data_IF_941274267746
#
_entry.id   IF_941274267746
#
_cell.length_a   1.000
_cell.length_b   1.000
_cell.length_c   1.000
_cell.angle_alpha   90.00
_cell.angle_beta   90.00
_cell.angle_gamma   90.00
#
_symmetry.space_group_name_H-M   'P 1'
#
loop_
_entity.id
_entity.type
_entity.pdbx_description
1 polymer ?
#
# COMPACT_ATOMS: atom_id res chain seq x y z
N UNK A 1 69.49 35.98 41.73
CA UNK A 1 69.69 34.68 42.18
C UNK A 1 68.05 34.61 42.50
N UNK A 2 67.31 34.54 41.38
CA UNK A 2 66.92 33.55 40.88
C UNK A 2 65.98 32.51 41.51
N UNK A 3 64.50 32.74 40.74
CA UNK A 3 63.71 31.32 40.67
C UNK A 3 63.43 30.21 41.83
N UNK A 4 62.29 30.10 41.89
CA UNK A 4 60.89 28.79 41.44
C UNK A 4 59.84 28.80 41.86
N UNK A 5 59.03 29.36 40.61
CA UNK A 5 57.35 29.16 40.88
C UNK A 5 57.41 27.98 40.51
N UNK A 6 57.07 27.40 41.23
CA UNK A 6 56.91 25.46 41.31
C UNK A 6 54.91 25.41 40.72
N UNK A 7 55.21 25.47 39.31
CA UNK A 7 53.27 24.72 39.34
C UNK A 7 53.30 23.55 39.44
N UNK A 8 52.40 22.92 40.45
CA UNK A 8 51.88 22.02 40.53
C UNK A 8 51.27 20.94 39.18
N UNK A 9 52.04 19.90 38.98
CA UNK A 9 51.20 19.17 37.68
C UNK A 9 49.76 18.80 38.23
N UNK A 10 49.51 18.70 36.87
CA UNK A 10 47.88 18.41 36.50
C UNK A 10 47.91 17.28 36.54
N UNK A 11 47.01 17.06 38.14
CA UNK A 11 46.00 15.73 37.89
C UNK A 11 45.48 14.85 36.89
N UNK A 12 45.28 15.62 35.78
CA UNK A 12 43.94 15.42 35.00
C UNK A 12 43.49 14.61 33.79
N UNK A 13 45.15 13.79 34.23
CA UNK A 13 45.12 12.91 32.96
C UNK A 13 44.72 11.47 32.89
N UNK A 14 44.21 11.25 34.32
CA UNK A 14 43.37 10.14 34.83
C UNK A 14 42.01 9.97 34.33
N UNK A 15 41.40 11.10 35.14
CA UNK A 15 40.62 11.66 34.91
C UNK A 15 39.95 11.90 33.32
N UNK A 16 40.60 12.47 32.85
CA UNK A 16 40.27 12.81 31.26
C UNK A 16 40.10 11.71 30.43
N UNK A 17 40.79 10.67 30.68
CA UNK A 17 41.11 9.29 29.40
C UNK A 17 39.60 8.76 30.23
N UNK A 18 39.12 8.45 31.97
CA UNK A 18 38.25 7.93 32.09
C UNK A 18 36.88 8.54 31.72
N UNK A 19 36.54 10.08 31.65
CA UNK A 19 35.96 10.57 30.63
C UNK A 19 35.41 10.47 29.28
N UNK A 20 36.49 10.33 28.21
CA UNK A 20 36.88 10.04 26.88
C UNK A 20 36.51 8.56 27.03
N UNK A 21 36.27 7.51 27.75
CA UNK A 21 35.75 5.98 27.67
C UNK A 21 34.57 6.24 27.52
N UNK A 22 33.87 6.93 29.09
CA UNK A 22 32.62 7.27 29.15
C UNK A 22 31.73 7.82 28.03
N UNK A 23 31.91 8.50 27.54
CA UNK A 23 31.43 9.72 25.95
C UNK A 23 31.88 8.62 25.08
N UNK A 24 32.80 7.63 24.73
CA UNK A 24 32.45 6.61 23.99
C UNK A 24 31.64 5.49 24.08
N UNK A 25 31.47 4.91 25.16
CA UNK A 25 30.44 3.99 25.84
C UNK A 25 29.37 4.61 25.29
N UNK A 26 29.16 5.76 25.53
CA UNK A 26 27.50 6.36 25.64
C UNK A 26 27.31 7.08 24.03
N UNK A 27 28.40 7.34 23.37
CA UNK A 27 28.10 7.68 22.17
C UNK A 27 27.96 5.90 21.08
N UNK A 28 28.73 4.96 21.53
CA UNK A 28 28.28 3.78 20.91
C UNK A 28 27.13 3.22 21.62
N UNK A 29 26.64 3.43 22.59
CA UNK A 29 25.19 3.27 23.06
C UNK A 29 24.08 3.89 22.25
N UNK A 30 24.39 5.00 21.94
CA UNK A 30 23.55 6.05 21.51
C UNK A 30 23.51 6.15 20.05
N UNK A 31 24.41 5.50 19.67
CA UNK A 31 24.63 5.35 17.98
C UNK A 31 23.65 3.43 17.71
N UNK A 32 24.12 2.56 18.55
CA UNK A 32 22.98 1.53 18.60
C UNK A 32 21.86 1.75 18.85
N UNK A 33 21.42 2.19 19.47
CA UNK A 33 19.95 2.84 19.73
C UNK A 33 19.64 3.85 18.09
N UNK A 34 19.99 3.95 17.79
CA UNK A 34 20.18 5.12 16.77
C UNK A 34 19.76 4.11 15.12
N UNK A 35 20.70 3.63 14.25
CA UNK A 35 20.73 2.69 14.00
C UNK A 35 19.32 1.70 13.71
N UNK A 36 18.60 0.78 14.49
CA UNK A 36 16.98 0.35 14.21
C UNK A 36 16.22 1.39 14.09
N UNK A 37 16.04 2.78 13.85
CA UNK A 37 15.14 3.60 14.07
C UNK A 37 15.41 4.02 12.43
N UNK A 38 16.32 4.14 11.83
CA UNK A 38 16.66 4.56 10.29
C UNK A 38 16.36 3.30 9.28
N UNK A 39 16.78 1.68 10.06
CA UNK A 39 16.42 0.59 8.86
C UNK A 39 14.74 0.40 8.74
N UNK A 40 14.18 0.56 10.08
CA UNK A 40 12.62 0.18 10.51
C UNK A 40 11.86 1.39 9.12
N UNK A 41 12.38 2.81 9.19
CA UNK A 41 11.53 3.67 7.45
C UNK A 41 11.84 2.91 6.23
N UNK A 42 12.38 2.01 6.09
CA UNK A 42 12.77 1.56 4.98
C UNK A 42 11.70 0.19 4.39
N UNK A 43 11.57 -0.53 5.81
CA UNK A 43 10.87 -1.65 5.76
C UNK A 43 9.02 -1.54 5.95
N UNK A 44 8.88 -0.11 6.38
CA UNK A 44 7.63 0.41 6.33
C UNK A 44 6.74 0.50 5.13
N UNK A 45 7.47 0.80 4.47
CA UNK A 45 7.44 1.24 2.68
C UNK A 45 6.84 -0.75 2.07
N UNK A 46 7.68 -1.48 2.11
CA UNK A 46 7.58 -2.55 1.23
C UNK A 46 5.75 -3.39 2.24
N UNK A 47 6.07 -3.31 3.32
CA UNK A 47 4.82 -3.38 5.00
C UNK A 47 2.99 -2.70 3.81
N UNK A 48 3.62 -1.31 3.48
CA UNK A 48 2.36 -0.78 3.23
C UNK A 48 2.40 -0.68 1.76
N UNK A 49 3.10 -1.21 0.84
CA UNK A 49 3.06 -1.58 -0.45
C UNK A 49 1.84 -2.66 -0.78
N UNK A 50 2.64 -3.83 0.09
CA UNK A 50 1.73 -5.41 0.19
C UNK A 50 0.75 -5.34 0.59
N UNK A 51 0.15 -4.24 1.57
CA UNK A 51 -0.97 -3.89 2.40
C UNK A 51 -2.06 -3.15 1.60
N UNK A 52 -1.27 -2.28 0.83
CA UNK A 52 -2.60 -1.69 0.00
C UNK A 52 -2.49 -2.07 -1.31
N UNK A 53 -1.87 -3.17 -1.97
CA UNK A 53 -2.17 -4.03 -2.71
C UNK A 53 -3.00 -4.70 -2.47
N UNK A 54 -3.32 -5.56 -1.34
CA UNK A 54 -4.44 -6.50 -1.29
C UNK A 54 -5.60 -5.54 -0.93
N UNK A 55 -5.79 -4.69 -0.18
CA UNK A 55 -6.57 -3.70 -0.25
C UNK A 55 -6.87 -3.08 -1.15
N UNK A 56 -6.91 -2.78 -2.69
CA UNK A 56 -6.93 -2.07 -3.95
C UNK A 56 -7.85 -3.16 -4.10
N UNK A 57 -7.74 -4.42 -4.31
CA UNK A 57 -8.07 -5.91 -5.03
C UNK A 57 -9.34 -6.38 -4.17
N UNK A 58 -9.46 -6.07 -3.09
CA UNK A 58 -10.44 -6.79 -2.17
C UNK A 58 -11.20 -5.88 -2.41
N UNK A 59 -11.23 -4.38 -2.32
CA UNK A 59 -12.30 -3.23 -2.91
C UNK A 59 -12.75 -3.24 -3.90
N UNK A 60 -11.84 -3.46 -5.01
CA UNK A 60 -12.36 -3.97 -6.03
C UNK A 60 -13.53 -5.13 -6.61
N UNK A 61 -13.12 -6.21 -5.64
CA UNK A 61 -14.25 -7.16 -5.20
C UNK A 61 -15.60 -7.08 -4.27
N UNK A 62 -15.42 -6.28 -3.65
CA UNK A 62 -16.62 -5.64 -2.39
C UNK A 62 -17.50 -4.90 -3.26
N UNK A 63 -16.84 -3.79 -3.88
CA UNK A 63 -17.13 -2.88 -4.83
C UNK A 63 -18.32 -3.61 -6.03
N UNK A 64 -17.70 -4.32 -6.50
CA UNK A 64 -18.18 -5.37 -7.41
C UNK A 64 -19.42 -6.30 -7.11
N UNK A 65 -19.27 -6.72 -5.74
CA UNK A 65 -20.05 -7.54 -5.29
C UNK A 65 -21.72 -6.51 -4.62
N UNK A 66 -21.01 -5.53 -4.09
CA UNK A 66 -22.01 -4.39 -3.61
C UNK A 66 -22.95 -3.76 -4.57
N UNK A 67 -22.20 -3.71 -6.11
CA UNK A 67 -23.24 -3.11 -7.02
C UNK A 67 -24.15 -4.21 -7.56
N UNK A 68 -23.45 -5.83 -7.39
CA UNK A 68 -24.80 -6.82 -8.01
C UNK A 68 -25.93 -6.77 -6.97
N UNK A 69 -26.01 -6.41 -5.62
CA UNK A 69 -26.64 -6.58 -4.44
C UNK A 69 -28.00 -5.34 -4.88
N UNK A 70 -27.07 -4.08 -5.08
CA UNK A 70 -27.76 -3.00 -5.35
C UNK A 70 -28.55 -2.91 -6.77
N UNK A 71 -27.61 -3.72 -7.73
CA UNK A 71 -28.96 -4.05 -9.33
C UNK A 71 -30.04 -4.64 -8.59
N UNK A 72 -29.82 -5.79 -7.75
CA UNK A 72 -30.97 -6.55 -7.35
C UNK A 72 -32.33 -5.76 -6.65
N UNK A 73 -32.15 -4.76 -5.79
CA UNK A 73 -32.30 -3.94 -5.42
C UNK A 73 -33.17 -2.98 -5.86
N UNK A 74 -32.92 -2.85 -7.23
CA UNK A 74 -33.62 -1.89 -7.85
C UNK A 74 -32.54 -0.11 -7.93
N UNK A 75 -31.62 -0.71 -7.03
CA UNK A 75 -30.61 0.39 -7.02
C UNK A 75 -29.56 0.96 -7.62
N UNK A 76 -30.22 0.73 -9.14
CA UNK A 76 -29.69 1.31 -10.38
C UNK A 76 -28.61 2.41 -10.24
N UNK A 77 -28.84 3.10 -9.66
CA UNK A 77 -27.28 4.35 -9.75
C UNK A 77 -26.26 4.30 -9.30
N UNK A 78 -27.22 3.68 -7.93
CA UNK A 78 -25.76 3.18 -6.92
C UNK A 78 -24.83 2.24 -7.93
N UNK A 79 -25.12 0.85 -8.04
CA UNK A 79 -24.82 0.01 -8.76
C UNK A 79 -24.04 0.46 -10.25
N UNK A 80 -24.57 1.64 -10.80
CA UNK A 80 -23.88 2.31 -12.23
C UNK A 80 -22.77 3.02 -11.33
N UNK A 81 -22.40 3.60 -10.55
CA UNK A 81 -21.44 4.28 -9.69
C UNK A 81 -20.46 3.33 -9.17
N UNK A 82 -20.77 2.42 -8.80
CA UNK A 82 -19.79 1.47 -7.93
C UNK A 82 -19.23 1.05 -8.98
N UNK A 83 -19.67 0.59 -10.63
CA UNK A 83 -19.12 -0.46 -11.81
C UNK A 83 -18.47 0.67 -11.86
N UNK A 84 -18.77 2.04 -12.34
CA UNK A 84 -17.60 3.34 -13.30
C UNK A 84 -16.55 3.11 -12.27
N UNK A 85 -16.21 3.06 -10.82
CA UNK A 85 -15.80 3.18 -9.97
C UNK A 85 -15.01 2.10 -10.07
N UNK A 86 -15.13 0.67 -9.86
CA UNK A 86 -14.30 -0.33 -10.42
C UNK A 86 -13.17 -0.34 -11.83
N UNK A 87 -14.30 -0.27 -13.12
CA UNK A 87 -13.67 -0.06 -14.48
C UNK A 87 -12.51 1.07 -14.08
N UNK A 88 -12.65 2.55 -13.15
CA UNK A 88 -11.58 2.98 -12.86
C UNK A 88 -10.61 2.61 -12.47
N UNK A 89 -10.87 2.68 -10.96
CA UNK A 89 -9.71 1.78 -10.31
C UNK A 89 -8.99 0.33 -10.93
N UNK A 90 -9.62 -0.21 -11.63
CA UNK A 90 -9.25 -1.36 -12.57
C UNK A 90 -8.11 -1.30 -13.79
N UNK A 91 -8.29 -0.07 -14.25
CA UNK A 91 -7.93 0.42 -15.51
C UNK A 91 -6.39 0.79 -14.59
N UNK A 92 -6.59 1.96 -13.75
CA UNK A 92 -5.29 2.04 -12.84
C UNK A 92 -4.72 1.30 -12.79
N UNK A 93 -4.95 0.20 -11.99
CA UNK A 93 -4.60 -1.09 -11.86
C UNK A 93 -3.22 -1.35 -12.99
N UNK A 94 -4.25 -1.93 -14.23
CA UNK A 94 -3.84 -2.45 -15.08
C UNK A 94 -2.61 -2.09 -15.84
N UNK A 95 -2.69 -0.24 -15.49
CA UNK A 95 -1.64 0.71 -16.62
C UNK A 95 -0.70 1.06 -15.94
N UNK A 96 -0.59 0.47 -13.82
CA UNK A 96 0.59 0.61 -13.17
C UNK A 96 1.28 -0.39 -13.76
N UNK A 97 2.03 -0.91 -15.26
CA UNK A 97 2.91 -1.77 -15.29
C UNK A 97 3.80 -2.98 -14.39
N UNK A 98 4.35 -2.03 -13.53
CA UNK A 98 5.41 -2.56 -12.79
C UNK A 98 4.78 -2.64 -11.07
N UNK A 99 3.96 -1.91 -10.70
CA UNK A 99 3.85 -0.92 -9.98
C UNK A 99 2.41 -1.81 -9.17
N UNK A 100 1.57 -2.23 -10.32
CA UNK A 100 0.37 -2.83 -10.59
C UNK A 100 0.26 -4.06 -9.15
N UNK A 101 -1.09 -3.90 -8.84
CA UNK A 101 -1.38 -5.20 -7.48
C UNK A 101 -1.92 -6.39 -8.24
N UNK A 102 -1.82 -6.33 -9.77
CA UNK A 102 -2.21 -7.59 -10.61
C UNK A 102 -1.35 -8.14 -11.63
N UNK A 103 -0.25 -9.52 -11.27
CA UNK A 103 0.15 -10.35 -12.35
C UNK A 103 0.17 -9.83 -13.87
N UNK A 104 0.81 -10.09 -14.43
CA UNK A 104 1.20 -10.05 -15.78
C UNK A 104 -0.10 -10.73 -16.72
N UNK A 105 -0.25 -11.70 -15.74
CA UNK A 105 -1.39 -12.93 -16.21
C UNK A 105 -2.49 -12.26 -16.10
N UNK A 106 -3.27 -11.79 -14.84
CA UNK A 106 -4.35 -11.63 -14.37
C UNK A 106 -4.56 -9.85 -15.22
N UNK A 107 -3.44 -9.27 -15.61
CA UNK A 107 -3.77 -7.52 -16.55
C UNK A 107 -4.43 -8.16 -17.92
N UNK A 108 -3.83 -8.98 -18.18
CA UNK A 108 -3.92 -10.07 -19.62
C UNK A 108 -5.52 -10.82 -19.37
N UNK A 109 -5.77 -11.00 -18.58
CA UNK A 109 -7.07 -11.56 -17.78
C UNK A 109 -8.39 -10.77 -17.97
N UNK A 110 -8.01 -9.43 -17.28
CA UNK A 110 -8.99 -8.50 -17.26
C UNK A 110 -9.31 -7.99 -18.35
N UNK A 111 -8.10 -7.60 -19.41
CA UNK A 111 -8.45 -7.01 -20.70
C UNK A 111 -9.96 -7.21 -21.26
N UNK A 112 -10.64 -8.30 -21.65
CA UNK A 112 -12.03 -8.59 -22.18
C UNK A 112 -13.11 -8.55 -21.07
N UNK A 113 -12.56 -7.99 -20.08
CA UNK A 113 -13.84 -7.37 -19.41
C UNK A 113 -14.33 -6.02 -19.56
N UNK A 114 -13.37 -5.42 -19.90
CA UNK A 114 -13.71 -4.19 -20.73
C UNK A 114 -14.88 -3.57 -21.77
N UNK A 115 -14.94 -5.10 -22.07
CA UNK A 115 -15.84 -5.27 -23.40
C UNK A 115 -17.38 -4.73 -22.92
N UNK A 116 -17.39 -5.52 -21.72
CA UNK A 116 -18.69 -5.50 -21.00
C UNK A 116 -18.86 -3.75 -20.44
N UNK A 117 -18.52 -3.50 -20.13
CA UNK A 117 -18.79 -1.67 -19.61
C UNK A 117 -19.62 -0.95 -20.00
N UNK A 118 -19.95 -1.21 -21.38
CA UNK A 118 -20.57 0.10 -22.04
C UNK A 118 -22.10 -0.96 -21.67
N UNK A 119 -21.97 -1.85 -22.13
CA UNK A 119 -23.29 -2.78 -22.01
C UNK A 119 -23.82 -2.77 -20.67
N UNK A 120 -23.15 -2.84 -19.59
CA UNK A 120 -23.34 -2.99 -17.83
C UNK A 120 -23.89 -1.53 -17.64
N UNK A 121 -23.16 -0.58 -18.08
CA UNK A 121 -24.00 0.88 -18.05
C UNK A 121 -24.76 1.25 -18.46
N UNK A 122 -25.06 0.97 -19.82
CA UNK A 122 -26.76 1.32 -20.31
C UNK A 122 -27.47 0.22 -19.85
N UNK A 123 -27.17 -0.97 -19.29
CA UNK A 123 -28.43 -1.45 -18.65
C UNK A 123 -28.59 -0.74 -17.25
N UNK A 124 -27.97 -0.49 -16.64
CA UNK A 124 -28.03 0.04 -15.36
C UNK A 124 -28.62 1.60 -15.46
N UNK A 125 -27.98 2.24 -16.37
CA UNK A 125 -29.01 3.66 -16.91
C UNK A 125 -30.30 3.39 -17.13
N UNK A 126 -30.70 2.49 -18.20
CA UNK A 126 -31.79 2.14 -18.45
C UNK A 126 -33.08 1.27 -17.43
N UNK A 127 -32.24 1.28 -15.90
CA UNK A 127 -33.07 0.64 -14.69
C UNK A 127 -33.26 -1.09 -15.21
N UNK A 128 -32.50 -1.65 -16.03
CA UNK A 128 -32.61 -2.92 -16.90
C UNK A 128 -32.23 -4.04 -15.48
N UNK A 129 -33.48 -5.15 -15.02
CA UNK A 129 -33.21 -6.05 -14.29
C UNK A 129 -32.01 -6.96 -14.50
N UNK A 130 -32.06 -6.82 -16.03
CA UNK A 130 -30.91 -7.98 -16.94
C UNK A 130 -29.52 -7.21 -16.47
N UNK A 131 -29.36 -6.31 -15.66
CA UNK A 131 -27.89 -5.39 -15.39
C UNK A 131 -27.62 -6.43 -14.00
N UNK A 132 -28.57 -7.52 -13.26
CA UNK A 132 -27.72 -8.16 -11.78
C UNK A 132 -27.04 -9.18 -12.25
N UNK A 133 -28.08 -10.01 -13.74
CA UNK A 133 -27.25 -11.01 -14.01
C UNK A 133 -25.89 -10.86 -14.76
N UNK A 134 -25.71 -9.75 -15.56
CA UNK A 134 -24.91 -9.02 -16.09
C UNK A 134 -23.66 -9.03 -15.00
N UNK A 135 -23.49 -8.39 -14.40
CA UNK A 135 -22.69 -8.26 -12.61
C UNK A 135 -22.57 -8.98 -12.49
N UNK A 136 -23.35 -10.09 -12.04
CA UNK A 136 -22.99 -11.52 -11.40
C UNK A 136 -22.04 -12.45 -12.55
N UNK A 137 -22.08 -12.57 -14.10
CA UNK A 137 -21.33 -12.45 -14.41
C UNK A 137 -19.81 -12.21 -14.63
N UNK A 138 -19.86 -10.77 -14.90
CA UNK A 138 -18.79 -10.10 -14.23
C UNK A 138 -17.96 -10.10 -13.40
N UNK A 139 -18.58 -10.18 -12.12
CA UNK A 139 -18.25 -10.83 -11.17
C UNK A 139 -17.44 -12.04 -11.25
N UNK A 140 -18.50 -13.39 -11.51
CA UNK A 140 -17.72 -14.43 -11.64
C UNK A 140 -16.58 -14.68 -12.56
N UNK A 141 -16.61 -13.56 -13.41
CA UNK A 141 -15.16 -13.61 -14.69
C UNK A 141 -13.64 -13.12 -13.78
N UNK A 142 -14.16 -12.26 -13.16
CA UNK A 142 -13.37 -11.23 -12.21
C UNK A 142 -12.75 -11.92 -11.42
N UNK A 143 -13.63 -12.67 -10.48
CA UNK A 143 -13.22 -13.39 -9.33
C UNK A 143 -12.38 -14.90 -9.94
N UNK A 144 -12.63 -15.65 -11.02
CA UNK A 144 -11.64 -16.58 -11.93
C UNK A 144 -10.24 -15.70 -11.84
N UNK A 145 -10.26 -14.67 -12.90
CA UNK A 145 -9.20 -14.08 -12.95
C UNK A 145 -8.12 -14.44 -11.73
N UNK A 146 -8.66 -13.16 -11.02
CA UNK A 146 -7.84 -12.78 -9.22
C UNK A 146 -7.44 -14.25 -8.78
N UNK A 147 -8.12 -15.62 -9.08
CA UNK A 147 -8.05 -16.81 -8.38
C UNK A 147 -6.78 -17.46 -9.59
N UNK A 148 -6.60 -17.34 -10.59
CA UNK A 148 -5.65 -18.09 -11.62
C UNK A 148 -4.65 -17.63 -11.47
#
# INVERSE_FOLDING_TARGET
MSENVQSKPVKATHFMRRVMIFAALLLGAFLIGFVPLWSQSRESASRLAEVEHQLSLAGLQNALASAVIDARQGEYESARQAVSDFFTVLRAETDRENDSALSPAQRAGVQPLYTQRDEIITLLARGDPASADRLSDLYAAYRKIMNS
#
